data_IF_470738371748
#
_entry.id   IF_470738371748
#
_cell.length_a   1.000
_cell.length_b   1.000
_cell.length_c   1.000
_cell.angle_alpha   90.00
_cell.angle_beta   90.00
_cell.angle_gamma   90.00
#
_symmetry.space_group_name_H-M   'P 1'
#
loop_
_entity.id
_entity.type
_entity.pdbx_description
1 polymer ?
#
# COMPACT_ATOMS: atom_id res chain seq x y z
N UNK A 1 4.88 0.29 12.07
CA UNK A 1 4.39 -1.11 10.89
C UNK A 1 5.36 -1.82 10.48
N UNK A 2 6.73 -1.23 9.68
CA UNK A 2 7.38 -2.48 9.60
C UNK A 2 8.48 -3.36 10.73
N UNK A 3 8.61 -2.50 11.38
CA UNK A 3 9.00 -3.38 12.95
C UNK A 3 7.68 -4.35 13.17
N UNK A 4 7.06 -4.16 13.19
CA UNK A 4 6.20 -5.14 14.16
C UNK A 4 5.72 -5.88 13.31
N UNK A 5 5.89 -5.85 11.92
CA UNK A 5 5.76 -6.98 10.57
C UNK A 5 6.86 -7.58 10.89
N UNK A 6 8.24 -7.51 10.35
CA UNK A 6 9.44 -8.06 11.30
C UNK A 6 9.16 -9.10 12.19
N UNK A 7 8.97 -8.43 13.32
CA UNK A 7 8.99 -9.06 14.43
C UNK A 7 7.91 -10.41 14.54
N UNK A 8 6.65 -10.06 13.91
CA UNK A 8 5.94 -11.24 14.27
C UNK A 8 6.17 -12.39 12.74
N UNK A 9 6.70 -12.08 12.03
CA UNK A 9 7.19 -12.91 11.04
C UNK A 9 8.84 -13.75 11.37
N UNK A 10 9.05 -13.53 12.07
CA UNK A 10 10.55 -13.51 12.75
C UNK A 10 10.19 -14.82 14.02
N UNK A 11 9.26 -14.09 14.85
CA UNK A 11 8.08 -15.20 16.04
C UNK A 11 7.55 -16.21 14.98
N UNK A 12 7.12 -16.48 14.44
CA UNK A 12 6.72 -17.68 13.79
C UNK A 12 7.63 -18.38 13.00
N UNK A 13 8.94 -17.91 13.20
CA UNK A 13 9.92 -18.68 12.55
C UNK A 13 10.53 -19.18 13.86
N UNK A 14 10.33 -19.51 14.88
CA UNK A 14 9.73 -19.78 16.97
C UNK A 14 12.05 -18.91 17.10
N UNK A 15 11.86 -17.62 16.49
CA UNK A 15 12.58 -16.67 17.16
C UNK A 15 12.19 -16.06 18.26
N UNK A 16 12.98 -15.93 19.16
CA UNK A 16 12.84 -15.13 20.93
C UNK A 16 13.18 -13.46 19.91
N UNK A 17 11.85 -12.89 20.37
CA UNK A 17 11.38 -11.26 19.49
C UNK A 17 10.99 -10.55 20.59
N UNK A 18 11.63 -9.40 20.94
CA UNK A 18 11.56 -8.47 21.53
C UNK A 18 11.38 -6.86 20.64
N UNK A 19 9.67 -6.35 20.89
CA UNK A 19 9.79 -4.95 20.51
C UNK A 19 9.49 -4.20 21.44
N UNK A 20 10.82 -3.18 21.08
CA UNK A 20 10.44 -1.70 22.03
C UNK A 20 9.80 -0.47 21.53
N UNK A 21 9.14 -0.29 22.02
CA UNK A 21 7.99 1.10 21.67
C UNK A 21 8.77 2.48 22.60
N UNK A 22 9.00 3.69 21.93
CA UNK A 22 9.20 4.54 23.09
C UNK A 22 7.74 5.57 23.41
N UNK A 23 6.87 5.45 22.47
CA UNK A 23 5.59 5.94 23.11
C UNK A 23 4.66 5.14 23.75
N UNK A 24 3.83 5.67 24.46
CA UNK A 24 2.78 5.35 25.23
C UNK A 24 1.88 3.67 24.36
N UNK A 25 1.74 3.63 23.29
CA UNK A 25 1.47 2.91 22.52
C UNK A 25 1.93 2.67 21.16
N UNK A 26 1.97 1.14 20.78
CA UNK A 26 2.63 0.97 19.25
C UNK A 26 1.77 1.19 18.07
N UNK A 27 2.52 1.27 17.65
CA UNK A 27 1.88 1.74 15.98
C UNK A 27 2.29 3.30 14.92
N UNK A 28 3.33 4.20 16.18
CA UNK A 28 4.07 5.18 15.44
C UNK A 28 2.58 6.19 14.66
N UNK A 29 2.71 6.79 13.77
CA UNK A 29 2.00 7.52 12.62
C UNK A 29 0.65 6.73 12.35
N UNK A 30 0.55 6.18 12.43
CA UNK A 30 -0.53 4.39 12.48
C UNK A 30 -1.28 4.53 13.59
N UNK A 31 -0.74 4.95 14.75
CA UNK A 31 -1.79 4.48 16.10
C UNK A 31 -3.10 5.31 16.19
N UNK A 32 -4.17 5.05 17.34
CA UNK A 32 -5.24 5.80 17.28
C UNK A 32 -4.86 6.83 18.76
N UNK A 33 -6.04 7.45 19.19
CA UNK A 33 -6.56 7.83 20.06
C UNK A 33 -7.41 8.26 20.71
N UNK A 34 -8.27 8.18 21.89
CA UNK A 34 -8.82 8.45 22.44
C UNK A 34 -9.14 9.69 23.19
N UNK A 35 -10.17 11.15 22.65
CA UNK A 35 -10.25 12.10 23.51
C UNK A 35 -11.63 12.61 23.21
N UNK A 36 -12.55 12.74 24.62
CA UNK A 36 -13.70 12.85 24.96
C UNK A 36 -14.92 12.02 24.31
N UNK A 37 -14.17 10.54 24.05
CA UNK A 37 -15.45 9.71 23.89
C UNK A 37 -15.34 9.04 22.66
N UNK A 38 -14.41 9.86 21.44
CA UNK A 38 -14.16 9.68 20.58
C UNK A 38 -12.93 8.98 20.10
N UNK A 39 -13.21 8.51 18.88
CA UNK A 39 -11.17 7.74 18.92
C UNK A 39 -10.83 8.34 17.54
N UNK A 40 -9.51 9.08 17.23
CA UNK A 40 -8.81 9.37 16.05
C UNK A 40 -7.42 8.89 15.49
N UNK A 41 -7.43 9.28 14.50
CA UNK A 41 -6.51 8.74 13.89
C UNK A 41 -5.56 9.52 14.28
N UNK A 42 -4.09 8.85 13.95
CA UNK A 42 -2.70 9.90 14.46
C UNK A 42 -2.17 10.53 12.76
N UNK A 43 -2.39 9.49 12.10
CA UNK A 43 -2.07 9.71 10.71
C UNK A 43 -3.03 9.18 9.56
N UNK A 44 -2.45 7.15 9.45
CA UNK A 44 -2.96 6.79 8.21
C UNK A 44 -5.09 6.19 8.70
N UNK A 45 -5.40 6.11 8.17
CA UNK A 45 -6.87 5.92 8.41
C UNK A 45 -7.48 4.79 7.82
N UNK A 46 -7.01 4.83 6.50
CA UNK A 46 -7.44 3.61 5.76
C UNK A 46 -6.20 1.86 5.74
N UNK A 47 -6.20 1.18 5.52
CA UNK A 47 -5.64 -0.42 5.22
C UNK A 47 -5.51 -0.17 3.82
N UNK A 48 -4.24 -0.03 3.83
CA UNK A 48 -3.86 -0.33 2.37
C UNK A 48 -3.36 -1.73 2.37
N UNK A 49 -2.68 -2.19 0.74
CA UNK A 49 -1.89 -3.52 0.77
C UNK A 49 -2.76 -4.79 0.96
N UNK A 50 -3.76 -4.99 0.82
CA UNK A 50 -4.70 -6.06 1.41
C UNK A 50 -4.92 -6.75 -0.07
N UNK A 51 -4.77 -6.85 -1.02
CA UNK A 51 -4.87 -7.01 -2.27
C UNK A 51 -4.04 -8.20 -2.59
N UNK A 52 -4.06 -9.69 -3.34
CA UNK A 52 -3.42 -10.77 -3.68
C UNK A 52 -1.93 -10.04 -4.07
N UNK A 53 -0.92 -10.54 -3.47
CA UNK A 53 0.44 -10.72 -3.53
C UNK A 53 0.75 -8.93 -2.96
N UNK A 54 -0.01 -8.13 -1.80
CA UNK A 54 0.01 -7.07 -1.42
C UNK A 54 1.05 -7.09 -0.21
N UNK A 55 1.71 -6.55 0.23
CA UNK A 55 2.55 -6.75 1.59
C UNK A 55 1.82 -6.82 2.97
N UNK A 56 0.57 -6.31 3.03
CA UNK A 56 -0.10 -6.50 4.54
C UNK A 56 -0.86 -8.01 4.08
N UNK A 57 -1.12 -8.39 3.35
CA UNK A 57 -2.06 -9.30 2.85
C UNK A 57 -0.77 -10.87 3.13
N UNK A 58 0.58 -10.48 1.97
CA UNK A 58 1.50 -11.45 2.29
C UNK A 58 1.62 -11.24 4.16
N UNK A 59 1.57 -10.66 5.38
CA UNK A 59 2.10 -10.89 6.27
C UNK A 59 1.15 -11.60 6.90
N UNK A 60 -0.70 -11.49 6.77
CA UNK A 60 -1.56 -11.88 6.76
C UNK A 60 -1.67 -13.71 6.86
N UNK A 61 -1.22 -13.77 5.28
CA UNK A 61 -0.93 -15.21 5.30
C UNK A 61 -0.29 -15.80 5.68
N UNK A 62 1.04 -15.22 5.95
CA UNK A 62 2.45 -15.69 6.99
C UNK A 62 1.91 -16.04 7.96
N UNK A 63 1.19 -15.32 8.77
CA UNK A 63 0.62 -15.53 10.33
C UNK A 63 -0.56 -16.25 10.33
N UNK A 64 -1.20 -16.55 9.56
CA UNK A 64 -2.78 -17.16 9.97
C UNK A 64 -3.48 -16.02 10.41
N UNK A 65 -3.28 -15.04 10.58
CA UNK A 65 -4.45 -13.79 11.36
C UNK A 65 -5.10 -13.44 10.41
N UNK A 66 -6.29 -13.43 10.79
CA UNK A 66 -7.44 -12.99 10.27
C UNK A 66 -7.99 -11.54 10.27
N UNK A 67 -8.17 -10.58 9.41
CA UNK A 67 -9.04 -9.28 9.88
C UNK A 67 -10.23 -9.30 8.90
N UNK A 68 -11.26 -8.66 9.08
CA UNK A 68 -12.27 -8.23 8.23
C UNK A 68 -12.28 -7.11 8.67
N UNK A 69 -11.71 -6.12 7.04
CA UNK A 69 -11.84 -4.94 6.39
C UNK A 69 -13.16 -4.58 5.73
N UNK A 70 -13.54 -3.40 6.68
CA UNK A 70 -14.31 -2.96 4.84
C UNK A 70 -14.23 -2.49 3.87
N UNK A 71 -14.23 -3.09 2.90
CA UNK A 71 -14.14 -2.36 1.38
C UNK A 71 -14.82 -1.06 1.34
N UNK A 72 -14.08 0.24 1.04
CA UNK A 72 -14.32 1.58 1.34
C UNK A 72 -14.55 1.75 -0.68
N UNK A 73 -15.49 2.36 -1.01
CA UNK A 73 -15.92 2.25 -2.94
C UNK A 73 -15.36 3.74 -2.73
N UNK A 74 -15.59 4.14 -1.81
CA UNK A 74 -15.17 6.12 -2.26
C UNK A 74 -14.57 6.35 -0.78
N UNK A 75 -13.12 6.29 -0.62
CA UNK A 75 -12.14 6.37 0.42
C UNK A 75 -11.48 7.89 0.90
N UNK A 76 -11.84 8.54 -0.30
CA UNK A 76 -11.36 9.80 0.09
C UNK A 76 -12.48 11.12 -0.78
N UNK A 77 -13.03 12.21 -0.22
CA UNK A 77 -13.16 13.08 -0.82
C UNK A 77 -12.35 14.31 -0.06
N UNK A 78 -12.03 15.29 -1.52
CA UNK A 78 -11.33 16.35 -1.23
C UNK A 78 -12.40 18.18 -1.54
N UNK A 79 -12.48 18.79 -0.62
CA UNK A 79 -13.40 19.80 -0.58
C UNK A 79 -12.26 20.89 -0.82
N UNK A 80 -12.59 22.01 -2.14
CA UNK A 80 -11.80 22.64 -2.52
C UNK A 80 -12.54 24.03 -2.19
N UNK A 81 -11.98 25.24 -1.72
CA UNK A 81 -12.59 26.27 -1.42
C UNK A 81 -13.43 26.65 -2.69
N UNK A 82 -13.33 26.89 -3.87
CA UNK A 82 -14.48 27.01 -4.61
C UNK A 82 -15.77 26.19 -4.46
N UNK A 83 -15.87 25.50 -3.56
CA UNK A 83 -17.24 24.44 -3.62
C UNK A 83 -16.59 23.22 -4.18
N UNK A 84 -16.07 23.14 -5.24
CA UNK A 84 -15.93 21.83 -5.98
C UNK A 84 -15.47 20.41 -5.03
N UNK A 85 -15.74 19.25 -5.12
CA UNK A 85 -15.42 18.22 -4.50
C UNK A 85 -15.29 17.04 -5.58
N UNK A 86 -13.87 16.77 -4.83
CA UNK A 86 -13.08 15.58 -5.54
C UNK A 86 -13.09 14.31 -5.34
N UNK A 87 -14.07 13.08 -5.78
CA UNK A 87 -14.67 11.70 -5.21
C UNK A 87 -13.00 11.16 -5.67
N UNK A 88 -12.00 10.32 -4.93
CA UNK A 88 -11.07 9.46 -4.70
C UNK A 88 -11.30 7.87 -4.93
N UNK A 89 -12.43 7.45 -6.22
CA UNK A 89 -12.70 6.43 -5.99
C UNK A 89 -11.64 4.92 -5.75
N UNK A 90 -12.03 3.74 -5.54
CA UNK A 90 -10.96 3.13 -5.57
C UNK A 90 -11.17 2.44 -6.46
N UNK A 91 -11.94 2.00 -7.21
CA UNK A 91 -12.28 1.77 -8.80
C UNK A 91 -11.42 2.35 -9.75
N UNK A 92 -11.20 1.88 -10.51
CA UNK A 92 -10.01 2.45 -11.91
C UNK A 92 -10.46 3.59 -12.63
N UNK A 93 -12.11 2.58 -13.16
CA UNK A 93 -12.64 3.32 -14.04
C UNK A 93 -13.64 4.57 -13.78
N UNK A 94 -14.27 4.50 -12.25
CA UNK A 94 -14.63 5.83 -11.99
C UNK A 94 -13.58 6.71 -11.39
N UNK A 95 -12.55 6.35 -10.90
CA UNK A 95 -11.43 7.32 -10.65
C UNK A 95 -11.49 8.04 -12.02
N UNK A 96 -10.82 7.50 -13.12
CA UNK A 96 -10.53 8.04 -14.32
C UNK A 96 -11.78 9.08 -14.95
N UNK A 97 -12.71 8.67 -15.00
CA UNK A 97 -13.97 9.69 -14.80
C UNK A 97 -14.07 10.52 -13.65
N UNK A 98 -13.99 10.75 -12.88
CA UNK A 98 -13.53 11.86 -12.27
C UNK A 98 -12.74 12.39 -12.30
N UNK A 99 -11.46 11.64 -12.62
CA UNK A 99 -10.16 12.67 -13.23
C UNK A 99 -10.49 13.66 -14.17
N UNK A 100 -11.07 12.79 -15.04
CA UNK A 100 -11.16 13.51 -16.45
C UNK A 100 -12.81 14.64 -16.46
N UNK A 101 -13.32 14.35 -15.70
CA UNK A 101 -14.26 15.57 -14.87
C UNK A 101 -13.87 16.58 -14.41
N UNK A 102 -13.08 16.51 -13.90
CA UNK A 102 -12.50 17.70 -12.66
C UNK A 102 -11.29 18.41 -13.53
N UNK A 103 -10.36 17.14 -14.17
CA UNK A 103 -9.04 18.15 -14.41
C UNK A 103 -9.27 17.91 -16.14
N UNK A 104 -10.59 18.10 -16.61
CA UNK A 104 -10.09 17.38 -18.14
C UNK A 104 -9.74 16.28 -18.81
N UNK A 105 -10.34 15.93 -20.11
CA UNK A 105 -10.04 14.43 -20.77
C UNK A 105 -8.74 14.38 -20.99
N UNK A 106 -7.77 15.52 -21.43
CA UNK A 106 -6.63 15.27 -22.01
C UNK A 106 -5.39 14.58 -21.30
N UNK A 107 -5.32 13.72 -21.48
CA UNK A 107 -4.36 12.50 -20.99
C UNK A 107 -4.17 11.53 -19.73
N UNK A 108 -5.70 12.02 -19.15
CA UNK A 108 -5.97 11.48 -17.62
C UNK A 108 -6.22 10.05 -17.97
N UNK A 109 -6.87 9.77 -18.68
CA UNK A 109 -6.96 7.99 -19.08
C UNK A 109 -5.75 7.23 -19.14
N UNK A 110 -4.88 7.86 -20.20
CA UNK A 110 -3.55 7.45 -20.23
C UNK A 110 -2.64 7.29 -19.60
N UNK A 111 -2.45 8.61 -18.53
CA UNK A 111 -1.82 8.75 -17.45
C UNK A 111 -1.93 7.55 -16.72
N UNK A 112 -3.34 7.27 -15.90
CA UNK A 112 -3.77 6.55 -14.60
C UNK A 112 -3.48 4.78 -15.13
N UNK A 113 -4.00 4.72 -16.41
CA UNK A 113 -3.76 3.52 -17.11
C UNK A 113 -1.89 2.75 -16.87
N UNK A 114 -1.07 4.06 -17.05
CA UNK A 114 0.22 3.66 -17.39
C UNK A 114 0.28 3.92 -15.50
N UNK A 115 0.22 4.77 -14.78
CA UNK A 115 0.03 4.28 -13.29
C UNK A 115 0.03 3.37 -12.59
N UNK A 116 -1.35 2.45 -12.93
CA UNK A 116 -1.58 1.45 -12.73
C UNK A 116 -0.74 0.42 -12.71
N UNK A 117 -0.23 0.36 -14.31
CA UNK A 117 0.62 -0.61 -14.59
C UNK A 117 2.09 -0.59 -14.39
N UNK A 118 2.19 0.84 -13.96
CA UNK A 118 4.01 0.56 -13.76
C UNK A 118 3.49 0.22 -11.93
N UNK A 119 2.66 0.65 -11.17
CA UNK A 119 1.95 -0.01 -9.30
C UNK A 119 2.37 -1.50 -9.72
N UNK A 120 1.34 -1.81 -10.48
CA UNK A 120 1.13 -3.84 -10.59
C UNK A 120 2.80 -4.38 -10.84
N UNK A 121 3.58 -3.72 -11.65
CA UNK A 121 5.05 -4.26 -11.84
C UNK A 121 5.91 -4.27 -10.46
N UNK A 122 6.01 -2.88 -9.91
CA UNK A 122 6.70 -2.64 -8.83
C UNK A 122 6.13 -3.57 -7.46
N UNK A 123 5.01 -3.72 -7.71
CA UNK A 123 4.15 -5.10 -6.52
C UNK A 123 5.18 -6.20 -6.61
N UNK A 124 4.80 -6.98 -7.89
CA UNK A 124 4.78 -8.07 -8.34
C UNK A 124 6.45 -8.08 -8.55
N UNK A 125 7.25 -7.38 -8.56
CA UNK A 125 8.59 -7.12 -8.66
C UNK A 125 9.06 -7.41 -7.18
N UNK A 126 8.74 -6.30 -6.34
CA UNK A 126 9.62 -6.40 -4.90
C UNK A 126 8.99 -7.48 -4.08
N UNK A 127 7.63 -8.20 -4.13
CA UNK A 127 7.61 -9.91 -3.32
C UNK A 127 8.40 -10.70 -4.52
N UNK A 128 9.17 -10.42 -5.21
CA UNK A 128 10.23 -11.66 -5.92
C UNK A 128 11.79 -11.15 -5.33
N UNK A 129 11.97 -9.84 -4.69
CA UNK A 129 13.46 -10.14 -4.92
C UNK A 129 13.34 -10.48 -2.91
N UNK A 130 14.79 -10.82 -3.01
CA UNK A 130 15.40 -11.23 -1.98
C UNK A 130 16.40 -9.87 -1.00
N UNK A 131 16.32 -9.39 -1.64
CA UNK A 131 17.17 -8.23 -1.18
C UNK A 131 16.90 -7.03 -1.97
N UNK A 132 17.09 -5.60 -1.30
CA UNK A 132 17.21 -4.31 -1.70
C UNK A 132 17.59 -3.39 -0.90
N UNK A 133 18.61 -2.87 -1.57
CA UNK A 133 19.06 -2.51 -3.03
C UNK A 133 19.39 -3.58 -3.37
N UNK A 134 19.65 -4.33 -4.36
CA UNK A 134 20.27 -5.11 -4.86
C UNK A 134 21.84 -5.05 -4.88
N UNK A 135 22.52 -5.83 -3.47
CA UNK A 135 23.99 -5.57 -3.30
C UNK A 135 25.02 -6.79 -4.00
N UNK A 136 24.18 -7.86 -4.36
CA UNK A 136 25.59 -8.86 -4.99
C UNK A 136 25.20 -9.23 -6.57
N UNK A 137 25.88 -9.82 -7.23
CA UNK A 137 25.74 -10.25 -8.67
C UNK A 137 24.42 -10.93 -9.19
N UNK A 138 24.33 -11.79 -7.94
CA UNK A 138 23.06 -12.90 -7.97
C UNK A 138 21.67 -11.75 -7.58
N UNK A 139 21.27 -10.88 -7.39
CA UNK A 139 20.41 -10.28 -6.89
C UNK A 139 20.11 -9.64 -8.26
N UNK A 140 21.28 -8.38 -8.86
CA UNK A 140 20.68 -8.38 -9.84
C UNK A 140 20.63 -8.55 -11.19
N UNK A 141 20.68 -10.21 -11.53
CA UNK A 141 20.76 -11.33 -12.34
C UNK A 141 18.98 -11.93 -11.76
N UNK A 142 18.43 -11.82 -10.48
CA UNK A 142 17.23 -11.84 -10.61
C UNK A 142 16.43 -11.12 -10.63
N UNK A 143 16.46 -9.23 -10.12
CA UNK A 143 16.49 -8.15 -10.70
C UNK A 143 16.04 -7.99 -12.07
N UNK A 144 16.81 -8.49 -13.02
CA UNK A 144 16.74 -8.30 -14.50
C UNK A 144 16.13 -9.74 -15.25
N UNK A 145 15.88 -10.83 -14.60
CA UNK A 145 15.32 -12.07 -15.03
C UNK A 145 13.46 -11.74 -14.47
N UNK A 146 12.99 -10.83 -13.27
CA UNK A 146 12.28 -10.32 -12.96
C UNK A 146 11.55 -8.86 -13.93
N UNK A 147 12.58 -8.37 -14.63
CA UNK A 147 12.25 -6.79 -15.09
C UNK A 147 12.18 -8.02 -16.57
N UNK A 148 11.06 -8.50 -16.82
CA UNK A 148 11.14 -8.71 -18.35
C UNK A 148 11.03 -7.52 -19.29
N UNK A 149 11.67 -7.04 -20.45
CA UNK A 149 12.30 -6.24 -20.69
C UNK A 149 10.98 -5.63 -22.00
N UNK A 150 9.18 -6.76 -22.71
CA UNK A 150 8.58 -6.43 -22.99
C UNK A 150 7.85 -5.38 -22.10
N UNK A 151 7.92 -5.50 -20.99
CA UNK A 151 6.83 -4.97 -20.20
C UNK A 151 7.24 -3.72 -19.96
N UNK A 152 8.52 -3.03 -20.06
CA UNK A 152 8.98 -1.85 -20.42
C UNK A 152 8.60 -0.69 -21.18
N UNK A 153 8.56 -1.55 -22.52
CA UNK A 153 8.75 -0.90 -24.42
C UNK A 153 7.11 -1.12 -24.83
N UNK A 154 6.12 -0.99 -24.30
CA UNK A 154 4.65 -0.90 -24.43
C UNK A 154 3.87 -0.18 -24.24
#
# INVERSE_FOLDING_TARGET
MGSLSAAVLLAQKGLKVRVLEQNWQPGGCTSSYWRKGFVFEAGATTLVGMGKGMPLQYVLDQTGISINPRKLTLPMQVHLPDGNVINRYESMPEWIAEAERVFGKAGQRSFWEEAYRISEFVWQSSLKQTSFPPTKWHDLTQAAASASLTQVKQ
#
